data_IF_332072708983
#
_entry.id   IF_332072708983
#
_cell.length_a   1.000
_cell.length_b   1.000
_cell.length_c   1.000
_cell.angle_alpha   90.00
_cell.angle_beta   90.00
_cell.angle_gamma   90.00
#
_symmetry.space_group_name_H-M   'P 1'
#
loop_
_entity.id
_entity.type
_entity.pdbx_description
1 polymer ?
#
# COMPACT_ATOMS: atom_id res chain seq x y z
N UNK A 1 -24.38 -8.09 6.10
CA UNK A 1 -23.02 -8.20 6.36
C UNK A 1 -22.51 -6.62 6.11
N UNK A 2 -21.41 -6.33 7.17
CA UNK A 2 -20.51 -4.60 7.33
C UNK A 2 -20.04 -5.00 6.21
N UNK A 3 -19.84 -4.02 5.28
CA UNK A 3 -18.74 -4.07 4.22
C UNK A 3 -17.54 -2.74 4.37
N UNK A 4 -15.72 -3.04 4.16
CA UNK A 4 -15.16 -2.62 4.30
C UNK A 4 -14.85 -1.61 2.87
N UNK A 5 -15.01 -0.59 3.54
CA UNK A 5 -15.22 1.04 2.34
C UNK A 5 -13.15 1.56 2.71
N UNK A 6 -12.62 1.42 1.55
CA UNK A 6 -11.07 1.92 1.84
C UNK A 6 -11.52 3.80 1.38
N UNK A 7 -11.27 4.42 2.23
CA UNK A 7 -10.98 5.90 1.51
C UNK A 7 -9.54 5.78 1.25
N UNK A 8 -9.54 7.09 -0.11
CA UNK A 8 -7.33 6.56 -0.33
C UNK A 8 -6.96 7.86 0.17
N UNK A 9 -7.33 8.78 0.45
CA UNK A 9 -7.04 9.77 1.10
C UNK A 9 -6.93 9.95 2.59
N UNK A 10 -7.56 8.71 3.19
CA UNK A 10 -7.07 8.43 4.52
C UNK A 10 -5.94 7.33 4.75
N UNK A 11 -5.13 6.63 3.80
CA UNK A 11 -4.14 5.90 3.06
C UNK A 11 -3.12 6.75 3.17
N UNK A 12 -1.94 5.83 4.32
CA UNK A 12 -0.05 7.07 4.06
C UNK A 12 0.34 6.52 2.26
N UNK A 13 0.64 7.62 1.58
CA UNK A 13 1.47 7.08 0.38
C UNK A 13 2.15 5.88 0.09
N UNK A 14 3.01 5.70 1.72
CA UNK A 14 3.88 4.33 1.61
C UNK A 14 2.51 3.05 1.48
N UNK A 15 1.31 2.82 2.51
CA UNK A 15 0.62 2.03 1.80
C UNK A 15 0.16 2.07 0.09
N UNK A 16 -0.31 2.72 -0.48
CA UNK A 16 -0.63 3.11 -1.73
C UNK A 16 0.55 2.44 -2.40
N UNK A 17 2.04 2.85 -2.33
CA UNK A 17 3.15 2.55 -2.84
C UNK A 17 3.71 0.73 -2.63
N UNK A 18 2.97 0.43 -1.59
CA UNK A 18 3.19 -1.02 -1.38
C UNK A 18 2.51 -1.68 -1.93
N UNK A 19 1.01 -1.04 -1.78
CA UNK A 19 -0.17 -2.32 -2.67
C UNK A 19 -0.06 -2.54 -3.96
N UNK A 20 1.04 -1.70 -5.00
CA UNK A 20 0.66 -1.33 -6.23
C UNK A 20 2.45 -2.35 -6.84
N UNK A 21 3.30 -1.87 -6.05
CA UNK A 21 4.71 -3.17 -6.32
C UNK A 21 4.65 -4.59 -6.08
N UNK A 22 5.10 -5.22 -7.22
CA UNK A 22 4.71 -6.94 -7.24
C UNK A 22 5.81 -7.43 -6.21
N UNK A 23 5.86 -8.79 -6.21
CA UNK A 23 6.65 -9.64 -5.54
C UNK A 23 7.72 -10.66 -6.54
N UNK A 24 6.79 -10.23 -7.71
CA UNK A 24 7.80 -11.28 -9.01
C UNK A 24 8.60 -10.08 -9.73
N UNK A 25 9.91 -10.87 -9.47
CA UNK A 25 11.14 -10.63 -9.95
C UNK A 25 11.27 -10.04 -11.62
N UNK A 26 10.32 -10.67 -12.52
CA UNK A 26 10.52 -10.57 -14.06
C UNK A 26 9.39 -9.67 -14.09
N UNK A 27 8.93 -8.53 -13.21
CA UNK A 27 7.75 -7.72 -13.73
C UNK A 27 8.53 -6.52 -12.72
N UNK A 28 9.44 -5.59 -12.51
CA UNK A 28 9.67 -4.90 -11.41
C UNK A 28 9.24 -3.35 -11.80
N UNK A 29 8.78 -2.70 -11.26
CA UNK A 29 7.56 -1.83 -11.00
C UNK A 29 8.88 -0.54 -10.65
N UNK A 30 8.63 0.32 -12.01
CA UNK A 30 9.12 1.81 -11.60
C UNK A 30 8.33 2.83 -11.12
N UNK A 31 9.18 4.18 -10.77
CA UNK A 31 7.94 5.09 -9.89
C UNK A 31 7.19 5.41 -10.84
N UNK A 32 7.23 5.58 -12.10
CA UNK A 32 6.11 6.35 -12.44
C UNK A 32 4.92 5.39 -13.01
N UNK A 33 5.27 3.89 -13.43
CA UNK A 33 4.48 2.92 -13.25
C UNK A 33 3.53 2.64 -11.78
N UNK A 34 3.90 2.85 -11.02
CA UNK A 34 2.98 2.93 -9.46
C UNK A 34 2.79 3.76 -9.14
N UNK A 35 2.81 5.17 -9.56
CA UNK A 35 1.93 6.34 -9.70
C UNK A 35 0.74 6.09 -10.87
N UNK A 36 1.06 5.59 -12.12
CA UNK A 36 0.24 4.86 -13.06
C UNK A 36 -0.88 3.66 -12.06
N UNK A 37 -0.54 3.45 -11.42
CA UNK A 37 -1.54 1.67 -11.19
C UNK A 37 -2.37 2.73 -9.79
N UNK A 38 -1.54 3.18 -9.51
CA UNK A 38 -2.40 4.02 -7.79
C UNK A 38 -3.54 5.01 -8.51
N UNK A 39 -3.07 5.73 -9.31
CA UNK A 39 -4.08 6.58 -10.30
C UNK A 39 -5.35 6.11 -10.80
N UNK A 40 -4.51 4.76 -11.98
CA UNK A 40 -6.17 3.94 -12.29
C UNK A 40 -6.96 3.24 -11.27
N UNK A 41 -6.30 2.92 -10.17
CA UNK A 41 -7.16 2.37 -8.98
C UNK A 41 -8.25 3.71 -8.38
N UNK A 42 -7.43 5.47 -8.17
CA UNK A 42 -8.12 6.05 -7.64
C UNK A 42 -7.89 7.53 -8.27
N UNK A 43 -8.91 7.71 -9.59
CA UNK A 43 -8.72 8.69 -10.01
C UNK A 43 -8.46 10.22 -9.66
N UNK A 44 -9.61 10.17 -8.54
CA UNK A 44 -9.51 11.83 -8.02
C UNK A 44 -8.49 11.90 -6.72
N UNK A 45 -7.56 10.46 -6.77
CA UNK A 45 -6.50 11.25 -5.51
C UNK A 45 -5.72 12.39 -5.93
N UNK A 46 -5.76 12.94 -5.61
CA UNK A 46 -4.69 14.73 -6.26
C UNK A 46 -3.37 14.26 -4.81
N UNK A 47 -3.63 13.75 -4.18
CA UNK A 47 -2.09 13.89 -3.32
C UNK A 47 -0.90 13.62 -4.21
N UNK A 48 -1.10 12.24 -5.31
CA UNK A 48 0.18 11.89 -5.96
C UNK A 48 0.43 13.32 -6.93
N UNK A 49 -0.46 13.99 -7.37
CA UNK A 49 -0.02 15.45 -8.45
C UNK A 49 -1.41 15.09 -9.79
N UNK A 50 -1.31 15.76 -10.90
CA UNK A 50 -2.11 15.42 -11.89
C UNK A 50 -1.62 14.38 -13.19
N UNK A 51 -0.33 14.34 -12.89
CA UNK A 51 0.70 13.33 -13.79
C UNK A 51 1.31 12.64 -13.41
N UNK A 52 1.35 11.20 -13.70
CA UNK A 52 2.84 10.63 -12.76
C UNK A 52 4.32 10.78 -13.47
N UNK A 53 4.11 11.73 -14.52
CA UNK A 53 5.45 12.16 -14.94
C UNK A 53 6.00 13.85 -13.99
N UNK A 54 5.06 14.16 -13.25
CA UNK A 54 4.73 15.45 -12.49
C UNK A 54 4.34 14.71 -11.30
N UNK A 55 4.90 14.03 -10.35
CA UNK A 55 4.28 13.32 -8.95
C UNK A 55 4.49 15.16 -7.97
N UNK A 56 3.55 14.90 -7.02
CA UNK A 56 3.85 15.94 -5.93
C UNK A 56 5.39 15.73 -5.58
N UNK A 57 6.01 16.63 -4.56
CA UNK A 57 7.34 16.40 -3.43
C UNK A 57 6.76 15.27 -2.91
N UNK A 58 5.59 15.49 -2.15
CA UNK A 58 5.46 14.32 -1.01
C UNK A 58 5.55 13.05 -1.57
N UNK A 59 4.75 13.22 -2.49
CA UNK A 59 4.80 11.23 -3.63
C UNK A 59 5.84 10.93 -4.04
N UNK A 60 7.04 11.86 -4.70
CA UNK A 60 8.40 11.41 -4.71
C UNK A 60 8.86 11.52 -3.20
N UNK A 61 8.73 12.01 -1.85
CA UNK A 61 9.29 12.07 -0.78
C UNK A 61 9.17 10.89 -0.20
N UNK A 62 8.29 10.05 -0.54
CA UNK A 62 7.23 8.72 0.07
C UNK A 62 7.94 7.66 -0.48
N UNK A 63 8.04 7.57 -2.14
CA UNK A 63 9.11 6.91 -2.69
C UNK A 63 10.26 6.58 -2.03
N UNK A 64 11.25 7.65 -2.61
CA UNK A 64 12.46 8.01 -2.08
C UNK A 64 12.23 6.98 -0.22
N UNK A 65 11.84 7.59 0.41
CA UNK A 65 11.62 6.73 1.81
C UNK A 65 11.54 5.23 1.89
N UNK A 66 10.56 4.74 0.62
CA UNK A 66 10.53 3.34 0.60
C UNK A 66 11.49 3.08 -0.15
N UNK A 67 12.51 3.00 -1.07
CA UNK A 67 13.60 2.14 -1.66
C UNK A 67 14.79 2.81 -0.18
N UNK A 68 14.84 3.37 0.63
CA UNK A 68 15.72 3.51 1.62
C UNK A 68 16.02 2.84 2.73
N UNK A 69 16.89 2.17 3.24
CA UNK A 69 16.65 0.48 3.87
C UNK A 69 15.98 1.58 5.29
N UNK A 70 15.51 0.90 6.04
CA UNK A 70 15.53 1.12 7.83
C UNK A 70 16.76 1.37 8.13
N UNK A 71 16.60 1.69 9.06
CA UNK A 71 17.68 1.96 10.20
C UNK A 71 17.76 0.60 10.92
N UNK A 72 19.01 -0.60 10.93
CA UNK A 72 18.52 -1.41 11.79
C UNK A 72 18.37 -3.02 10.82
N UNK A 73 17.39 -2.66 9.85
CA UNK A 73 16.03 -3.35 8.84
C UNK A 73 16.39 -4.02 8.35
N UNK A 74 15.85 -4.56 7.40
CA UNK A 74 15.55 -5.01 6.11
C UNK A 74 15.05 -3.93 5.47
N UNK A 75 15.28 -4.20 4.13
CA UNK A 75 14.91 -2.77 2.70
C UNK A 75 13.21 -3.85 2.73
N UNK A 76 12.42 -2.94 2.29
CA UNK A 76 11.18 -2.93 2.08
C UNK A 76 10.96 -3.37 0.71
N UNK A 77 12.16 -2.84 -0.13
CA UNK A 77 11.94 -3.27 -1.64
C UNK A 77 13.13 -3.49 -2.19
N UNK A 78 13.09 -4.34 -2.77
CA UNK A 78 14.80 -4.45 -3.77
C UNK A 78 14.71 -3.90 -5.69
N UNK A 79 15.84 -3.15 -6.04
CA UNK A 79 15.34 -3.08 -7.16
C UNK A 79 16.14 -3.99 -8.05
N UNK A 80 15.46 -4.29 -9.11
CA UNK A 80 15.76 -5.42 -9.98
C UNK A 80 15.84 -5.19 -11.40
N UNK A 81 16.68 -5.53 -12.38
CA UNK A 81 16.37 -5.37 -13.39
C UNK A 81 16.08 -7.04 -14.41
N UNK A 82 15.24 -6.96 -15.86
CA UNK A 82 14.90 -8.04 -16.03
C UNK A 82 14.62 -7.86 -17.81
N UNK A 83 15.36 -7.91 -18.39
CA UNK A 83 15.70 -7.53 -20.00
C UNK A 83 15.85 -6.23 -19.89
N UNK A 84 14.92 -5.50 -20.51
CA UNK A 84 14.56 -3.91 -20.52
C UNK A 84 14.02 -3.59 -19.30
N UNK A 85 13.02 -4.38 -18.87
CA UNK A 85 12.10 -3.94 -17.57
C UNK A 85 13.34 -3.68 -16.10
N UNK A 86 12.89 -2.25 -15.80
CA UNK A 86 14.29 -1.62 -14.11
C UNK A 86 12.83 -1.15 -13.29
N UNK A 87 13.23 -1.52 -12.21
CA UNK A 87 12.35 -1.16 -11.17
C UNK A 87 12.52 -1.48 -9.93
N UNK A 88 11.86 -1.76 -9.03
CA UNK A 88 11.29 -2.45 -7.26
C UNK A 88 10.51 -3.30 -7.42
N UNK A 89 10.64 -4.43 -6.91
CA UNK A 89 10.13 -5.01 -6.22
C UNK A 89 9.49 -5.27 -4.48
N UNK A 90 8.39 -5.84 -4.08
CA UNK A 90 8.51 -5.95 -2.82
C UNK A 90 9.27 -7.23 -2.48
N UNK A 91 10.28 -7.17 -1.15
CA UNK A 91 10.57 -8.08 -0.03
C UNK A 91 9.40 -8.52 0.56
N UNK A 92 9.94 -9.88 1.02
CA UNK A 92 9.02 -10.29 2.22
C UNK A 92 9.11 -9.29 3.02
N UNK A 93 9.90 -8.58 3.83
CA UNK A 93 9.94 -7.59 5.12
C UNK A 93 9.05 -6.43 4.44
N UNK A 94 9.06 -5.91 3.15
CA UNK A 94 8.22 -5.09 2.36
C UNK A 94 6.63 -5.16 2.48
N UNK A 95 6.03 -6.62 2.30
CA UNK A 95 4.66 -7.22 2.42
C UNK A 95 4.65 -7.63 3.88
N UNK A 96 5.08 -7.90 4.67
CA UNK A 96 4.82 -7.71 5.99
C UNK A 96 4.77 -6.43 6.61
N UNK A 97 5.11 -5.28 5.82
CA UNK A 97 5.11 -3.99 6.44
C UNK A 97 4.05 -3.80 5.45
N UNK A 98 3.71 -3.85 4.90
CA UNK A 98 2.73 -3.51 3.63
C UNK A 98 1.29 -3.79 4.39
N UNK A 99 1.09 -4.97 4.78
CA UNK A 99 0.09 -5.94 5.87
C UNK A 99 0.34 -5.31 7.41
N UNK A 100 1.36 -4.74 7.75
CA UNK A 100 1.04 -4.31 9.23
C UNK A 100 0.13 -2.71 9.17
N UNK A 101 0.47 -2.06 7.35
CA UNK A 101 0.25 -0.62 8.00
C UNK A 101 -1.71 -0.84 7.46
N UNK A 102 -1.94 -1.76 6.38
CA UNK A 102 -3.00 -2.15 6.18
C UNK A 102 -4.25 -2.63 7.39
N UNK A 103 -3.73 -3.12 8.41
CA UNK A 103 -4.32 -3.70 9.68
C UNK A 103 -4.33 -2.45 10.45
N UNK A 104 -3.63 -1.35 10.79
CA UNK A 104 -3.68 -0.22 11.52
C UNK A 104 -4.07 0.59 10.47
N UNK A 105 -4.22 1.06 9.62
CA UNK A 105 -5.30 2.27 8.84
C UNK A 105 -6.31 1.68 8.06
N UNK A 106 -6.79 0.52 7.71
CA UNK A 106 -7.41 0.11 7.60
C UNK A 106 -8.48 -1.22 8.05
N UNK A 107 -8.17 -1.72 8.48
CA UNK A 107 -8.65 -2.90 8.78
C UNK A 107 -9.10 -3.17 10.69
N UNK A 108 -8.37 -2.38 11.69
CA UNK A 108 -8.39 -2.15 12.49
C UNK A 108 -9.63 -0.94 12.65
N UNK A 109 -9.61 0.31 12.25
CA UNK A 109 -10.59 1.11 11.82
C UNK A 109 -11.98 0.41 11.38
N UNK A 110 -11.92 -0.35 10.60
CA UNK A 110 -13.17 -0.88 10.62
C UNK A 110 -14.02 -1.60 11.40
N UNK A 111 -13.20 -2.60 12.22
CA UNK A 111 -13.66 -3.25 13.26
C UNK A 111 -13.94 -2.45 14.15
N UNK A 112 -13.32 -1.66 14.58
CA UNK A 112 -13.87 -0.42 15.82
C UNK A 112 -15.26 -0.40 15.27
N UNK A 113 -15.43 0.53 13.99
CA UNK A 113 -16.73 0.91 13.39
C UNK A 113 -17.99 -0.03 13.79
N UNK A 114 -17.46 -1.50 13.73
CA UNK A 114 -18.26 -2.09 13.48
C UNK A 114 -18.44 -2.79 14.79
N UNK A 115 -17.40 -2.99 15.88
CA UNK A 115 -17.97 -3.30 17.13
C UNK A 115 -18.85 -1.82 17.68
N UNK A 116 -18.97 -0.32 17.46
CA UNK A 116 -19.56 0.17 17.96
C UNK A 116 -21.13 -0.05 17.38
N UNK A 117 -21.27 -0.08 16.04
CA UNK A 117 -22.25 0.00 15.62
C UNK A 117 -23.46 -1.24 15.61
N UNK A 118 -22.31 -2.77 15.11
CA UNK A 118 -22.93 -3.78 15.70
C UNK A 118 -22.98 -4.95 16.72
N UNK A 119 -21.98 -4.18 17.68
CA UNK A 119 -21.73 -5.06 18.87
C UNK A 119 -20.58 -6.16 18.45
N UNK A 120 -19.88 -6.62 19.53
CA UNK A 120 -18.46 -7.37 19.30
C UNK A 120 -18.97 -8.80 18.76
N UNK A 121 -19.96 -9.32 18.77
CA UNK A 121 -20.28 -10.85 17.98
C UNK A 121 -19.89 -10.79 16.81
N UNK A 122 -20.48 -9.75 15.54
CA UNK A 122 -20.13 -9.29 14.30
C UNK A 122 -19.16 -9.00 14.09
N UNK A 123 -18.22 -7.76 15.07
CA UNK A 123 -16.71 -7.64 14.33
C UNK A 123 -15.95 -9.03 14.66
N UNK A 124 -16.18 -9.53 15.73
CA UNK A 124 -15.29 -11.07 16.05
C UNK A 124 -15.74 -12.21 14.88
N UNK A 125 -16.64 -12.07 14.21
CA UNK A 125 -17.24 -12.99 13.10
C UNK A 125 -16.56 -12.60 12.06
N UNK A 126 -16.01 -11.51 11.75
CA UNK A 126 -15.08 -10.77 10.56
C UNK A 126 -14.00 -10.94 11.18
N UNK A 127 -13.53 -11.19 11.87
CA UNK A 127 -11.87 -10.89 12.79
C UNK A 127 -11.73 -12.75 12.18
N UNK A 128 -12.34 -13.51 12.52
CA UNK A 128 -12.00 -15.04 12.36
C UNK A 128 -12.32 -15.51 10.68
N UNK A 129 -12.88 -14.59 9.56
CA UNK A 129 -13.18 -14.63 8.27
C UNK A 129 -11.89 -14.19 7.43
N UNK A 130 -11.37 -13.08 8.23
CA UNK A 130 -9.96 -12.32 7.65
C UNK A 130 -8.66 -13.23 7.68
N UNK A 131 -9.17 -14.18 8.50
CA UNK A 131 -7.60 -15.33 9.26
C UNK A 131 -7.94 -16.87 8.64
N UNK A 132 -8.82 -16.77 7.86
CA UNK A 132 -8.81 -18.19 6.92
C UNK A 132 -8.63 -18.00 5.84
#
# INVERSE_FOLDING_TARGET
MPQLAVVPARLSLELHFLNVLTDDRTSPTSRIEALRRIRGRYPDYTALGKEPETPTDQAVKAWNRLIERPPGGQPYVEFVQHGHARGFVLTPAGVERRDTIWENQVFAPFLRRVRDAHGDAVADALLAQERR
#
